data_IF_295582834957
#
_entry.id   IF_295582834957
#
_cell.length_a   1.000
_cell.length_b   1.000
_cell.length_c   1.000
_cell.angle_alpha   90.00
_cell.angle_beta   90.00
_cell.angle_gamma   90.00
#
_symmetry.space_group_name_H-M   'P 1'
#
loop_
_entity.id
_entity.type
_entity.pdbx_description
1 polymer ?
#
# COMPACT_ATOMS: atom_id res chain seq x y z
N UNK A 1 -22.33 36.67 26.22
CA UNK A 1 -22.52 36.15 25.02
C UNK A 1 -21.21 35.41 24.06
N UNK A 2 -21.63 34.20 24.17
CA UNK A 2 -20.84 33.26 24.11
C UNK A 2 -20.07 33.33 22.59
N UNK A 3 -18.33 33.33 22.44
CA UNK A 3 -17.87 33.51 21.36
C UNK A 3 -17.74 31.79 20.82
N UNK A 4 -18.66 30.47 21.30
CA UNK A 4 -18.40 29.38 21.18
C UNK A 4 -19.47 28.43 20.41
N UNK A 5 -20.11 29.25 19.33
CA UNK A 5 -21.09 28.63 18.34
C UNK A 5 -21.20 28.68 17.20
N UNK A 6 -19.65 29.56 16.34
CA UNK A 6 -19.06 29.36 15.03
C UNK A 6 -18.40 27.88 14.72
N UNK A 7 -18.16 27.01 15.21
CA UNK A 7 -17.98 25.54 14.86
C UNK A 7 -19.01 25.28 14.50
N UNK A 8 -19.30 24.88 12.96
CA UNK A 8 -19.68 24.17 12.05
C UNK A 8 -20.33 22.70 12.58
N UNK A 9 -20.82 22.45 13.36
CA UNK A 9 -20.87 20.84 13.84
C UNK A 9 -22.19 20.65 12.49
N UNK A 10 -21.19 19.61 11.94
CA UNK A 10 -22.11 18.73 10.54
C UNK A 10 -23.00 18.02 11.52
N UNK A 11 -24.35 18.38 11.58
CA UNK A 11 -25.38 17.21 11.82
C UNK A 11 -25.41 16.09 11.75
N UNK A 12 -26.42 15.36 12.32
CA UNK A 12 -26.30 14.08 12.13
C UNK A 12 -26.43 13.39 10.65
N UNK A 13 -25.78 12.11 10.06
CA UNK A 13 -25.66 11.90 9.05
C UNK A 13 -27.12 11.67 8.29
N UNK A 14 -27.61 11.13 9.15
CA UNK A 14 -29.54 10.82 8.64
C UNK A 14 -30.01 12.18 8.41
N UNK A 15 -29.85 13.72 8.64
CA UNK A 15 -30.63 14.37 8.30
C UNK A 15 -30.00 15.09 6.87
N UNK A 16 -29.00 14.72 6.79
CA UNK A 16 -28.56 15.27 5.21
C UNK A 16 -29.23 15.04 4.31
N UNK A 17 -29.13 15.71 3.29
CA UNK A 17 -29.86 15.97 1.76
C UNK A 17 -29.24 14.74 1.31
N UNK A 18 -30.37 14.06 0.70
CA UNK A 18 -30.21 12.67 -0.11
C UNK A 18 -29.70 12.85 -1.57
N UNK A 19 -28.86 12.75 -2.20
CA UNK A 19 -28.00 13.19 -3.40
C UNK A 19 -28.42 11.83 -4.21
N UNK A 20 -28.48 10.51 -3.93
CA UNK A 20 -28.81 9.85 -4.62
C UNK A 20 -28.92 8.07 -4.11
N UNK A 21 -29.92 8.02 -4.69
CA UNK A 21 -30.45 6.63 -3.98
C UNK A 21 -30.99 5.35 -4.98
N UNK A 22 -30.94 4.43 -4.73
CA UNK A 22 -31.02 3.08 -5.52
C UNK A 22 -31.88 1.81 -4.66
N UNK A 23 -32.57 1.93 -4.83
CA UNK A 23 -33.94 0.99 -3.60
C UNK A 23 -33.54 -0.50 -4.34
N UNK A 24 -32.85 -1.22 -5.64
CA UNK A 24 -33.00 -2.26 -6.30
C UNK A 24 -31.79 -2.77 -6.50
N UNK A 25 -31.11 -3.20 -5.45
CA UNK A 25 -30.35 -3.31 -5.66
C UNK A 25 -30.08 -5.17 -5.78
N UNK A 26 -29.78 -6.08 -7.11
CA UNK A 26 -29.85 -7.28 -6.92
C UNK A 26 -28.82 -7.78 -5.81
N UNK A 27 -28.81 -9.11 -5.52
CA UNK A 27 -28.23 -9.53 -4.61
C UNK A 27 -26.97 -9.70 -4.85
N UNK A 28 -26.10 -9.54 -3.70
CA UNK A 28 -24.80 -8.71 -3.67
C UNK A 28 -24.12 -10.79 -3.01
N UNK A 29 -23.39 -10.51 -4.23
CA UNK A 29 -22.35 -11.90 -3.86
C UNK A 29 -20.35 -11.61 -3.53
N UNK A 30 -19.79 -12.22 -3.42
CA UNK A 30 -18.44 -11.92 -3.09
C UNK A 30 -18.18 -11.02 -4.66
N UNK A 31 -17.24 -9.99 -4.64
CA UNK A 31 -16.98 -9.62 -5.90
C UNK A 31 -17.25 -8.79 -6.49
N UNK A 32 -19.30 -7.96 -5.54
CA UNK A 32 -19.88 -6.89 -6.35
C UNK A 32 -18.67 -5.89 -5.49
N UNK A 33 -18.82 -5.08 -6.59
CA UNK A 33 -17.96 -3.72 -6.38
C UNK A 33 -18.98 -2.27 -6.85
N UNK A 34 -18.90 -1.84 -5.73
CA UNK A 34 -19.33 -0.27 -6.06
C UNK A 34 -18.27 0.29 -6.41
N UNK A 35 -18.53 1.30 -7.33
CA UNK A 35 -18.10 2.90 -7.21
C UNK A 35 -18.77 3.89 -7.64
N UNK A 36 -18.33 4.64 -6.57
CA UNK A 36 -18.88 6.21 -6.13
C UNK A 36 -18.05 6.88 -6.71
N UNK A 37 -18.30 8.08 -7.64
CA UNK A 37 -17.34 8.99 -8.29
C UNK A 37 -17.96 10.26 -8.02
N UNK A 38 -17.55 11.27 -7.93
CA UNK A 38 -18.01 12.81 -8.63
C UNK A 38 -17.53 13.72 -7.72
N UNK A 39 -18.14 15.14 -7.43
CA UNK A 39 -17.43 16.12 -6.93
C UNK A 39 -17.64 16.28 -5.23
N UNK A 40 -17.04 16.89 -4.63
CA UNK A 40 -17.38 17.59 -3.32
C UNK A 40 -17.61 18.61 -3.62
N UNK A 41 -18.44 19.38 -3.00
CA UNK A 41 -18.76 20.83 -2.87
C UNK A 41 -17.40 21.66 -2.46
N UNK A 42 -17.91 22.82 -2.58
CA UNK A 42 -16.49 23.79 -2.50
C UNK A 42 -16.71 24.27 -0.87
N UNK A 43 -17.73 23.67 -0.37
CA UNK A 43 -17.87 24.21 1.34
C UNK A 43 -18.15 22.69 1.61
N UNK A 44 -17.42 21.26 1.58
CA UNK A 44 -17.94 19.93 1.47
C UNK A 44 -17.32 20.05 3.36
N UNK A 45 -17.94 19.52 4.07
CA UNK A 45 -17.49 19.29 5.57
C UNK A 45 -17.80 17.77 5.70
N UNK A 46 -18.38 17.07 4.94
CA UNK A 46 -19.05 15.52 4.89
C UNK A 46 -19.87 15.19 4.30
N UNK A 47 -20.00 13.81 3.59
CA UNK A 47 -20.97 13.41 2.88
C UNK A 47 -21.35 11.84 3.48
N UNK A 48 -22.05 10.66 3.24
CA UNK A 48 -22.17 9.72 3.70
C UNK A 48 -22.76 8.25 2.29
N UNK A 49 -21.99 7.49 2.55
CA UNK A 49 -22.72 6.41 1.43
C UNK A 49 -23.35 5.23 2.51
N UNK A 50 -23.99 4.75 2.51
CA UNK A 50 -25.46 3.88 3.23
C UNK A 50 -25.45 2.90 2.16
N UNK A 51 -25.16 1.67 2.18
CA UNK A 51 -25.73 0.07 2.04
C UNK A 51 -27.00 -0.81 3.60
N UNK A 52 -27.72 0.18 2.60
CA UNK A 52 -29.08 -0.73 3.51
C UNK A 52 -29.79 -2.01 3.24
N UNK A 53 -30.15 -2.69 4.51
CA UNK A 53 -31.05 -3.52 4.49
C UNK A 53 -32.51 -3.43 4.77
N UNK A 54 -33.18 -3.45 3.92
CA UNK A 54 -34.82 -3.02 3.67
C UNK A 54 -35.71 -4.14 4.79
N UNK A 55 -35.38 -4.08 5.77
CA UNK A 55 -36.16 -4.50 6.65
C UNK A 55 -36.77 -3.58 7.35
N UNK A 56 -37.63 -3.82 8.28
CA UNK A 56 -38.70 -2.74 9.22
C UNK A 56 -38.17 -1.75 9.93
N UNK A 57 -36.34 -1.85 10.37
CA UNK A 57 -35.84 -0.85 10.84
C UNK A 57 -35.04 -0.09 9.75
N UNK A 58 -34.52 -0.75 8.38
CA UNK A 58 -33.81 0.26 7.44
C UNK A 58 -32.52 -0.01 8.03
N UNK A 59 -31.80 -1.03 8.58
CA UNK A 59 -30.54 -0.54 8.61
C UNK A 59 -29.38 -0.88 8.15
N UNK A 60 -28.42 -0.05 8.62
CA UNK A 60 -27.36 0.37 7.62
C UNK A 60 -26.14 -0.97 7.72
N UNK A 61 -25.94 -1.36 7.02
CA UNK A 61 -25.12 -2.73 7.07
C UNK A 61 -23.33 -1.84 6.91
N UNK A 62 -23.64 -0.91 5.85
CA UNK A 62 -22.45 -0.27 6.08
C UNK A 62 -22.69 1.13 5.62
N UNK A 63 -22.22 1.98 6.44
CA UNK A 63 -21.96 3.59 6.48
C UNK A 63 -20.86 3.88 6.02
N UNK A 64 -20.49 4.43 5.16
CA UNK A 64 -19.56 5.22 4.76
C UNK A 64 -19.27 6.70 4.95
N UNK A 65 -18.62 7.51 6.22
CA UNK A 65 -18.87 8.70 6.07
C UNK A 65 -17.62 9.56 6.17
N UNK A 66 -17.05 9.84 4.75
CA UNK A 66 -15.74 11.17 4.95
C UNK A 66 -16.18 12.51 5.83
N UNK A 67 -15.28 12.74 6.43
CA UNK A 67 -14.96 13.84 7.00
C UNK A 67 -13.63 14.94 6.72
N UNK A 68 -14.26 15.70 5.96
CA UNK A 68 -13.45 16.58 5.35
C UNK A 68 -12.01 17.12 6.05
N UNK A 69 -12.50 18.38 6.56
CA UNK A 69 -12.00 19.18 7.86
C UNK A 69 -10.93 18.27 8.42
N UNK A 70 -11.52 17.12 9.12
CA UNK A 70 -10.39 16.50 10.13
C UNK A 70 -9.74 14.96 9.67
N UNK A 71 -10.25 15.25 8.22
CA UNK A 71 -9.59 14.04 6.66
C UNK A 71 -9.17 12.72 7.36
N UNK A 72 -10.88 11.88 7.64
CA UNK A 72 -11.11 10.75 8.09
C UNK A 72 -12.62 10.35 7.71
N UNK A 73 -11.96 8.76 7.34
CA UNK A 73 -13.93 7.87 6.91
C UNK A 73 -14.25 7.86 7.98
N UNK A 74 -15.28 7.96 8.91
CA UNK A 74 -15.64 6.65 9.91
C UNK A 74 -16.38 5.74 9.04
N UNK A 75 -16.23 4.63 9.75
CA UNK A 75 -17.35 3.37 9.45
C UNK A 75 -17.84 2.54 10.45
N UNK A 76 -19.41 2.79 10.00
CA UNK A 76 -19.94 1.95 11.23
C UNK A 76 -21.26 0.95 10.69
N UNK A 77 -21.78 0.15 11.22
CA UNK A 77 -23.35 -0.05 11.39
C UNK A 77 -24.51 0.44 12.07
N UNK A 78 -25.54 0.56 11.75
CA UNK A 78 -26.80 1.08 12.41
C UNK A 78 -28.58 -0.39 12.10
N UNK A 79 -28.18 -0.88 13.51
CA UNK A 79 -28.68 -1.94 13.68
C UNK A 79 -29.85 -1.78 14.90
N UNK A 80 -31.72 -1.38 13.88
CA UNK A 80 -32.71 -1.03 15.30
C UNK A 80 -32.61 0.49 15.80
N UNK A 81 -32.40 0.99 15.25
CA UNK A 81 -31.85 2.41 14.62
C UNK A 81 -30.71 2.80 15.70
N UNK A 82 -29.92 1.82 16.57
CA UNK A 82 -28.70 2.40 17.23
C UNK A 82 -27.48 1.91 15.91
N UNK A 83 -26.62 2.94 16.13
CA UNK A 83 -25.09 2.91 15.75
C UNK A 83 -24.20 1.97 16.69
N UNK A 84 -23.54 1.67 16.01
CA UNK A 84 -22.69 0.53 16.47
C UNK A 84 -21.29 1.28 17.14
N UNK A 85 -20.36 0.47 17.08
CA UNK A 85 -19.00 1.43 17.67
C UNK A 85 -18.24 2.12 16.57
N UNK A 86 -17.71 3.08 16.55
CA UNK A 86 -17.08 3.70 15.26
C UNK A 86 -15.70 2.92 14.88
N UNK A 87 -15.42 3.23 13.77
CA UNK A 87 -14.17 2.98 12.94
C UNK A 87 -13.58 3.86 12.00
N UNK A 88 -12.47 4.55 13.10
CA UNK A 88 -11.86 5.89 12.09
C UNK A 88 -10.67 5.51 12.11
N UNK A 89 -9.98 4.09 12.55
CA UNK A 89 -8.54 4.60 12.09
C UNK A 89 -8.42 3.83 10.59
N UNK A 90 -7.50 4.23 10.16
CA UNK A 90 -6.48 3.70 8.98
C UNK A 90 -5.04 4.36 8.92
N UNK A 91 -4.69 3.41 8.24
CA UNK A 91 -2.75 3.76 7.59
C UNK A 91 -2.76 4.52 6.84
N UNK A 92 -3.47 5.50 5.94
CA UNK A 92 -3.81 6.06 4.98
C UNK A 92 -4.53 7.97 5.21
N UNK A 93 -3.99 8.40 5.27
CA UNK A 93 -5.55 9.59 5.32
C UNK A 93 -6.29 9.97 3.91
N UNK A 94 -7.23 10.11 4.25
CA UNK A 94 -8.42 10.18 3.08
C UNK A 94 -8.11 10.83 1.77
N UNK A 95 -7.82 12.34 2.43
CA UNK A 95 -7.20 13.16 1.05
C UNK A 95 -8.26 13.55 0.28
N UNK A 96 -9.64 13.52 0.16
CA UNK A 96 -10.61 13.85 -0.20
C UNK A 96 -10.38 16.02 0.49
N UNK A 97 -10.46 16.50 -0.98
CA UNK A 97 -10.27 17.84 -1.05
C UNK A 97 -11.75 18.68 -1.54
N UNK A 98 -12.16 19.40 -0.91
CA UNK A 98 -13.53 20.42 -1.36
C UNK A 98 -13.44 20.92 -3.00
N UNK A 99 -14.53 20.97 -3.65
CA UNK A 99 -14.12 21.00 -4.83
C UNK A 99 -13.81 20.55 -5.50
N UNK A 100 -12.82 19.29 -5.62
CA UNK A 100 -12.25 18.58 -6.55
C UNK A 100 -13.19 16.73 -6.49
N UNK A 101 -12.31 16.42 -7.99
CA UNK A 101 -13.31 14.46 -7.59
C UNK A 101 -12.56 13.70 -6.55
N UNK A 102 -13.78 12.36 -6.75
CA UNK A 102 -13.55 11.55 -5.43
C UNK A 102 -13.60 10.44 -6.15
N UNK A 103 -13.08 8.94 -5.95
CA UNK A 103 -13.90 8.36 -5.99
C UNK A 103 -13.50 7.05 -4.95
N UNK A 104 -14.24 6.31 -4.82
CA UNK A 104 -14.59 5.70 -3.55
C UNK A 104 -14.87 4.19 -3.98
N UNK A 105 -14.48 3.15 -4.25
CA UNK A 105 -14.60 1.50 -4.63
C UNK A 105 -14.86 1.20 -3.13
N UNK A 106 -15.88 0.08 -3.19
CA UNK A 106 -16.01 -0.55 -2.17
C UNK A 106 -16.55 -2.23 -2.50
N UNK A 107 -15.98 -2.88 -2.19
CA UNK A 107 -15.58 -4.20 -2.46
C UNK A 107 -16.11 -5.74 -1.57
N UNK A 108 -17.05 -5.98 -1.55
CA UNK A 108 -17.95 -6.95 -1.10
C UNK A 108 -17.44 -8.09 -0.83
N UNK A 109 -16.33 -8.61 -0.24
CA UNK A 109 -15.75 -10.11 -0.18
C UNK A 109 -16.84 -10.92 1.27
N UNK A 110 -16.13 -12.42 0.96
CA UNK A 110 -16.21 -13.48 1.91
C UNK A 110 -15.92 -13.23 3.32
N UNK A 111 -14.66 -12.47 3.61
CA UNK A 111 -14.72 -11.89 5.31
C UNK A 111 -14.35 -10.59 5.14
N UNK A 112 -14.40 -9.56 4.40
CA UNK A 112 -14.96 -8.28 4.72
C UNK A 112 -14.99 -7.49 3.60
N UNK A 113 -15.79 -5.97 3.72
CA UNK A 113 -15.69 -5.14 3.10
C UNK A 113 -14.24 -4.40 2.46
N UNK A 114 -13.90 -3.90 1.69
CA UNK A 114 -12.74 -3.67 1.29
C UNK A 114 -12.88 -2.07 0.83
N UNK A 115 -12.45 -1.10 0.98
CA UNK A 115 -12.87 0.56 0.84
C UNK A 115 -11.52 0.83 0.66
N UNK A 116 -11.40 1.82 -0.97
CA UNK A 116 -9.93 1.88 -1.54
C UNK A 116 -10.95 3.86 -1.78
N UNK A 117 -9.92 4.72 -1.61
CA UNK A 117 -10.19 6.01 -1.93
C UNK A 117 -9.09 6.62 -2.93
N UNK A 118 -9.89 7.02 -3.86
CA UNK A 118 -8.84 7.61 -5.38
C UNK A 118 -7.84 6.45 -5.73
N UNK A 119 -8.20 5.06 -6.01
CA UNK A 119 -7.27 4.23 -6.44
C UNK A 119 -6.74 3.58 -5.23
N UNK A 120 -6.52 4.06 -4.12
CA UNK A 120 -5.71 3.38 -2.94
C UNK A 120 -6.47 2.59 -2.15
N UNK A 121 -6.17 1.68 -1.45
CA UNK A 121 -6.82 0.55 -0.67
C UNK A 121 -6.75 1.78 0.65
N UNK A 122 -8.00 1.45 1.20
CA UNK A 122 -7.63 2.39 2.21
C UNK A 122 -7.96 1.89 3.34
N UNK A 123 -8.81 1.04 3.87
CA UNK A 123 -9.59 -0.02 5.31
C UNK A 123 -9.92 -1.08 4.40
N UNK A 124 -10.36 -1.98 5.64
CA UNK A 124 -11.36 -3.36 5.21
C UNK A 124 -12.65 -2.75 6.82
N UNK A 125 -13.33 -2.93 6.65
CA UNK A 125 -14.61 -3.06 7.60
C UNK A 125 -14.98 -4.96 7.67
N UNK A 126 -15.32 -5.22 8.60
CA UNK A 126 -15.79 -6.30 8.95
C UNK A 126 -17.17 -6.73 9.10
N UNK A 127 -17.65 -7.46 8.27
CA UNK A 127 -19.44 -7.43 7.95
C UNK A 127 -19.74 -8.04 9.65
N UNK A 128 -21.20 -6.97 9.99
CA UNK A 128 -21.38 -7.13 11.26
C UNK A 128 -23.07 -7.10 11.02
N UNK A 129 -23.42 -7.04 9.10
CA UNK A 129 -24.70 -7.66 9.45
C UNK A 129 -24.60 -8.47 7.78
N UNK A 130 -25.76 -9.69 7.35
CA UNK A 130 -25.58 -10.24 6.35
C UNK A 130 -25.47 -9.47 4.99
N UNK A 131 -24.38 -9.24 4.16
CA UNK A 131 -24.11 -8.36 3.29
C UNK A 131 -25.32 -8.97 2.21
N UNK A 132 -25.50 -10.03 1.82
CA UNK A 132 -26.69 -10.61 1.03
C UNK A 132 -28.02 -10.22 1.17
N UNK A 133 -28.32 -9.30 1.89
CA UNK A 133 -29.59 -9.17 2.43
C UNK A 133 -29.63 -7.31 1.93
N UNK A 134 -28.40 -6.29 1.63
CA UNK A 134 -28.41 -4.96 1.64
C UNK A 134 -29.64 -4.97 0.19
N UNK A 135 -29.94 -4.03 -0.18
CA UNK A 135 -31.25 -4.22 -1.05
C UNK A 135 -30.95 -2.78 -1.46
N UNK A 136 -30.44 -1.29 -0.52
CA UNK A 136 -30.60 0.09 -0.89
C UNK A 136 -28.96 0.45 -0.63
N UNK A 137 -28.74 1.38 -1.69
CA UNK A 137 -27.64 2.21 -1.78
C UNK A 137 -28.34 3.76 -1.50
N UNK A 138 -27.90 4.52 -0.49
CA UNK A 138 -28.24 5.63 -0.42
C UNK A 138 -26.61 6.65 -0.14
N UNK A 139 -26.49 7.73 -0.98
CA UNK A 139 -25.60 9.12 -0.89
C UNK A 139 -26.21 9.96 -0.46
N UNK A 140 -25.74 10.78 0.68
CA UNK A 140 -26.22 12.19 1.38
C UNK A 140 -25.03 12.69 1.82
N UNK A 141 -25.59 14.47 1.74
CA UNK A 141 -24.79 15.35 2.30
C UNK A 141 -23.59 16.13 0.93
N UNK A 142 -22.83 16.61 1.57
CA UNK A 142 -22.20 17.85 0.49
C UNK A 142 -20.92 17.26 -1.13
N UNK A 143 -22.23 16.78 -1.65
CA UNK A 143 -21.73 15.99 -3.04
C UNK A 143 -22.44 16.23 -4.71
N UNK A 144 -21.73 15.85 -5.54
CA UNK A 144 -22.52 16.72 -6.16
C UNK A 144 -21.66 16.07 -7.80
N UNK A 145 -22.67 15.50 -9.09
CA UNK A 145 -22.85 15.16 -10.29
C UNK A 145 -22.14 13.31 -9.80
N UNK A 146 -22.45 12.87 -8.91
CA UNK A 146 -22.68 11.44 -8.31
C UNK A 146 -22.82 10.37 -9.71
N UNK A 147 -21.85 9.80 -9.78
CA UNK A 147 -22.23 8.68 -10.40
C UNK A 147 -21.85 7.54 -10.03
N UNK A 148 -22.42 6.15 -9.78
CA UNK A 148 -22.41 4.75 -9.08
C UNK A 148 -21.85 3.94 -10.13
N UNK A 149 -21.46 3.45 -9.98
CA UNK A 149 -20.89 2.02 -10.96
C UNK A 149 -21.35 0.70 -10.35
N UNK A 150 -21.74 -0.36 -10.25
CA UNK A 150 -21.90 -1.37 -10.09
C UNK A 150 -21.24 -2.32 -10.98
N UNK A 151 -20.38 -3.47 -10.23
CA UNK A 151 -19.59 -4.13 -11.14
C UNK A 151 -19.31 -5.81 -10.62
N UNK A 152 -18.82 -6.79 -11.14
CA UNK A 152 -18.93 -7.75 -11.03
C UNK A 152 -17.20 -7.95 -10.65
N UNK A 153 -15.65 -7.67 -9.93
CA UNK A 153 -14.62 -7.70 -10.20
C UNK A 153 -13.85 -9.09 -9.33
N UNK A 154 -12.76 -9.17 -10.28
CA UNK A 154 -11.77 -10.46 -9.59
C UNK A 154 -10.60 -9.76 -9.41
N UNK A 155 -10.72 -8.62 -9.31
CA UNK A 155 -9.56 -8.03 -8.14
C UNK A 155 -9.85 -6.33 -8.10
N UNK A 156 -8.96 -6.26 -7.46
CA UNK A 156 -9.01 -5.10 -6.37
C UNK A 156 -7.60 -4.51 -5.69
N UNK A 157 -7.67 -2.80 -5.75
CA UNK A 157 -8.57 -1.45 -6.13
C UNK A 157 -8.58 -1.84 -7.63
N UNK A 158 -8.84 -0.75 -8.28
CA UNK A 158 -9.56 -0.36 -9.66
C UNK A 158 -8.38 0.80 -9.39
N UNK A 159 -7.23 0.96 -10.40
CA UNK A 159 -6.25 2.02 -10.12
C UNK A 159 -7.04 3.45 -11.15
N UNK A 160 -6.45 4.32 -10.76
CA UNK A 160 -6.67 5.69 -10.97
C UNK A 160 -5.31 5.98 -11.70
N UNK A 161 -5.16 6.90 -12.55
CA UNK A 161 -4.02 7.07 -13.50
C UNK A 161 -2.70 7.56 -12.60
N UNK A 162 -3.16 8.32 -11.24
CA UNK A 162 -1.77 8.85 -10.27
C UNK A 162 -1.61 7.60 -9.18
N UNK A 163 -2.42 6.54 -9.21
CA UNK A 163 -2.53 5.06 -7.93
C UNK A 163 -1.34 3.93 -8.73
N UNK A 164 -1.14 4.18 -10.26
CA UNK A 164 -0.72 3.25 -10.90
C UNK A 164 0.35 2.75 -10.47
N UNK A 165 1.15 1.74 -10.31
CA UNK A 165 2.54 1.55 -10.05
C UNK A 165 3.67 2.06 -10.78
N UNK A 166 4.75 2.19 -9.96
CA UNK A 166 5.36 3.17 -11.16
C UNK A 166 6.45 2.38 -11.07
N UNK A 167 7.94 2.44 -12.16
CA UNK A 167 8.83 1.22 -12.46
C UNK A 167 9.74 2.13 -11.54
N UNK A 168 10.78 1.12 -10.85
CA UNK A 168 11.62 1.47 -9.93
C UNK A 168 12.78 2.12 -10.60
N UNK A 169 13.63 3.18 -11.10
CA UNK A 169 14.53 3.51 -11.21
C UNK A 169 15.93 2.95 -11.20
N UNK A 170 16.41 1.99 -11.99
CA UNK A 170 17.69 1.28 -12.31
C UNK A 170 18.58 2.50 -12.28
N UNK A 171 20.02 2.37 -11.12
CA UNK A 171 21.13 2.89 -10.77
C UNK A 171 21.92 2.39 -11.72
N UNK A 172 22.73 2.21 -11.79
CA UNK A 172 24.03 1.94 -12.53
C UNK A 172 25.06 1.80 -11.90
N UNK A 173 25.64 2.34 -11.00
CA UNK A 173 26.59 1.90 -10.07
C UNK A 173 25.98 2.79 -8.50
N UNK A 174 26.73 2.39 -6.84
CA UNK A 174 26.55 3.17 -6.03
C UNK A 174 28.15 3.33 -6.05
N UNK A 175 28.98 3.93 -7.04
CA UNK A 175 30.06 4.72 -7.24
C UNK A 175 29.63 6.16 -7.19
N UNK A 176 28.72 6.43 -8.07
CA UNK A 176 28.41 7.59 -8.70
C UNK A 176 27.72 8.51 -7.37
N UNK A 177 27.68 7.61 -6.20
CA UNK A 177 27.46 8.19 -4.26
C UNK A 177 28.33 7.89 -3.59
N UNK A 178 29.54 8.40 -3.98
CA UNK A 178 30.82 7.84 -2.39
C UNK A 178 31.68 6.78 -3.02
N UNK A 179 33.30 7.08 -2.94
CA UNK A 179 34.18 6.39 -3.80
C UNK A 179 34.60 5.16 -2.72
N UNK A 180 34.70 4.46 -2.73
CA UNK A 180 35.81 3.71 -2.21
C UNK A 180 36.42 2.08 -3.20
N UNK A 181 37.52 2.00 -2.65
CA UNK A 181 38.57 0.92 -3.58
C UNK A 181 38.75 0.03 -3.09
N UNK A 182 38.86 -1.32 -3.74
CA UNK A 182 39.48 -2.92 -3.62
C UNK A 182 39.10 -3.98 -3.07
N UNK A 183 39.41 -4.70 -3.17
CA UNK A 183 39.87 -6.48 -3.22
C UNK A 183 38.55 -7.28 -2.62
N UNK A 184 37.93 -8.21 -3.13
CA UNK A 184 37.23 -9.30 -2.61
C UNK A 184 38.02 -10.36 -2.85
N UNK A 185 37.67 -11.50 -1.88
CA UNK A 185 37.18 -12.72 -1.60
C UNK A 185 35.96 -13.06 -0.69
N UNK A 186 35.54 -14.07 -1.44
CA UNK A 186 34.01 -14.62 -1.35
C UNK A 186 34.12 -15.43 0.14
N UNK A 187 33.72 -14.73 1.38
CA UNK A 187 32.68 -14.80 2.32
C UNK A 187 31.75 -14.48 2.48
N UNK A 188 30.86 -15.08 3.02
CA UNK A 188 29.30 -14.43 3.11
C UNK A 188 29.49 -13.18 4.17
N UNK A 189 30.31 -13.01 4.94
CA UNK A 189 30.55 -11.97 5.42
C UNK A 189 31.36 -10.36 5.13
N UNK A 190 31.86 -10.51 4.44
CA UNK A 190 32.59 -9.46 3.38
C UNK A 190 31.89 -8.93 2.17
N UNK A 191 30.48 -9.76 1.95
CA UNK A 191 29.46 -8.90 1.42
C UNK A 191 28.67 -7.71 2.50
N UNK A 192 28.23 -8.44 3.26
CA UNK A 192 27.87 -7.22 4.32
C UNK A 192 29.01 -6.18 4.87
N UNK A 193 30.04 -6.39 5.04
CA UNK A 193 30.86 -5.25 5.20
C UNK A 193 30.84 -4.46 4.38
N UNK A 194 30.79 -4.66 2.69
CA UNK A 194 31.04 -3.63 1.88
C UNK A 194 29.66 -2.72 1.55
N UNK A 195 28.23 -3.53 1.80
CA UNK A 195 27.43 -2.87 1.80
C UNK A 195 27.59 -1.64 3.02
N UNK A 196 28.38 -2.25 4.24
CA UNK A 196 28.59 -1.35 5.25
C UNK A 196 29.15 0.27 4.99
N UNK A 197 29.47 0.33 3.86
CA UNK A 197 30.63 1.30 3.12
C UNK A 197 29.25 2.39 2.68
N UNK A 198 27.91 2.25 2.12
CA UNK A 198 27.18 2.88 1.43
C UNK A 198 26.26 3.66 1.92
N UNK A 199 27.02 4.32 3.19
CA UNK A 199 26.26 4.49 4.28
C UNK A 199 25.80 5.21 5.04
N UNK A 200 26.37 6.62 4.59
CA UNK A 200 25.73 7.98 5.31
C UNK A 200 25.60 9.02 4.38
N UNK A 201 23.94 9.06 4.33
CA UNK A 201 23.56 10.40 3.69
C UNK A 201 23.97 11.40 4.20
N UNK A 202 24.97 12.20 3.35
CA UNK A 202 25.71 13.52 4.36
C UNK A 202 24.17 14.78 4.42
N UNK A 203 24.98 15.96 4.80
CA UNK A 203 23.80 16.70 5.42
C UNK A 203 23.85 16.88 3.83
N UNK A 204 24.60 17.40 2.99
CA UNK A 204 23.72 17.79 1.58
C UNK A 204 22.73 16.67 0.63
N UNK A 205 23.38 15.84 1.20
CA UNK A 205 22.09 14.78 0.17
C UNK A 205 20.47 14.57 1.37
N UNK A 206 20.84 14.58 2.55
CA UNK A 206 19.51 14.62 3.52
C UNK A 206 19.14 16.04 2.82
N UNK A 207 19.33 17.15 3.01
CA UNK A 207 18.65 18.23 1.81
C UNK A 207 18.12 18.28 0.89
N UNK A 208 18.65 17.65 -0.13
CA UNK A 208 18.11 17.27 -1.21
C UNK A 208 17.39 15.85 -1.45
N UNK A 209 17.19 15.24 -0.47
CA UNK A 209 15.95 13.93 -0.24
C UNK A 209 14.69 14.42 0.52
N UNK A 210 14.73 15.44 1.40
CA UNK A 210 13.81 15.98 2.09
C UNK A 210 13.12 16.93 0.74
N UNK A 211 13.60 17.28 -0.48
CA UNK A 211 12.32 18.36 -0.93
C UNK A 211 11.61 17.50 -2.03
N UNK A 212 12.01 15.91 -2.36
CA UNK A 212 11.51 14.73 -2.68
C UNK A 212 10.73 14.06 -2.98
N UNK A 213 9.48 13.98 -1.74
CA UNK A 213 8.65 13.14 -0.82
C UNK A 213 7.87 12.35 -1.54
N UNK A 214 8.11 11.30 -1.43
CA UNK A 214 7.16 10.23 -2.79
C UNK A 214 5.95 9.92 -1.81
N UNK A 215 4.54 10.17 -2.56
CA UNK A 215 3.80 9.78 -1.82
C UNK A 215 3.79 8.38 -1.56
N UNK A 216 2.35 8.23 -1.02
CA UNK A 216 2.57 7.03 0.33
C UNK A 216 0.89 6.95 0.17
N UNK A 217 0.29 5.33 -0.32
CA UNK A 217 1.12 4.09 0.10
C UNK A 217 1.82 4.16 -1.58
N UNK A 218 3.17 3.57 -1.39
CA UNK A 218 4.11 3.22 -2.53
C UNK A 218 3.89 2.07 -3.24
N UNK A 219 3.77 2.10 -4.74
CA UNK A 219 4.10 1.03 -5.39
C UNK A 219 4.71 0.89 -6.15
N UNK A 220 5.89 0.05 -6.46
CA UNK A 220 7.17 0.10 -7.40
C UNK A 220 7.21 -1.05 -8.00
N UNK A 221 7.22 -0.82 -9.29
CA UNK A 221 7.43 -2.12 -10.26
C UNK A 221 9.24 -2.84 -10.60
N UNK A 222 9.14 -3.95 -10.97
CA UNK A 222 10.67 -4.05 -11.70
C UNK A 222 10.34 -5.29 -12.21
N UNK A 223 11.50 -5.56 -13.66
CA UNK A 223 11.07 -6.95 -14.32
C UNK A 223 11.68 -7.47 -13.47
N UNK A 224 10.49 -8.83 -13.36
CA UNK A 224 10.90 -10.41 -12.96
C UNK A 224 12.38 -10.45 -13.19
N UNK A 225 13.25 -11.48 -12.52
CA UNK A 225 14.20 -11.82 -12.78
C UNK A 225 14.98 -10.54 -12.26
N UNK A 226 15.08 -9.57 -11.96
CA UNK A 226 15.76 -8.34 -11.27
C UNK A 226 16.68 -8.79 -9.85
N UNK A 227 15.85 -9.48 -9.21
CA UNK A 227 15.97 -9.97 -7.33
C UNK A 227 17.09 -10.90 -7.74
N UNK A 228 18.40 -11.05 -7.94
CA UNK A 228 19.52 -11.67 -8.09
C UNK A 228 20.64 -11.14 -7.41
N UNK A 229 21.74 -12.01 -7.23
CA UNK A 229 22.84 -12.08 -6.77
C UNK A 229 23.49 -10.26 -6.95
N UNK A 230 24.06 -9.67 -6.30
CA UNK A 230 24.24 -8.33 -6.53
C UNK A 230 23.57 -7.34 -7.27
N UNK A 231 22.10 -7.67 -6.96
CA UNK A 231 20.92 -6.57 -7.09
C UNK A 231 20.52 -6.16 -5.81
N UNK A 232 20.52 -5.13 -5.34
CA UNK A 232 19.73 -4.13 -4.15
C UNK A 232 18.87 -2.95 -4.46
N UNK A 233 17.83 -3.63 -3.58
CA UNK A 233 16.66 -2.76 -3.42
C UNK A 233 17.61 -1.57 -2.53
N UNK A 234 17.10 -0.35 -2.68
CA UNK A 234 17.42 0.69 -1.60
C UNK A 234 16.33 1.45 -1.60
N UNK A 235 16.05 1.66 -0.27
CA UNK A 235 15.11 2.42 -0.09
C UNK A 235 15.31 3.39 1.32
N UNK A 236 15.30 4.73 0.92
CA UNK A 236 15.75 6.14 1.62
C UNK A 236 14.36 6.93 2.38
N UNK A 237 14.61 7.24 3.47
CA UNK A 237 13.01 8.07 4.19
C UNK A 237 13.36 8.49 5.42
N UNK A 238 12.30 8.61 6.34
CA UNK A 238 12.22 9.01 7.40
C UNK A 238 11.50 8.62 8.36
N UNK A 239 11.55 8.27 9.27
CA UNK A 239 10.53 7.79 10.35
C UNK A 239 9.85 8.85 10.96
N UNK A 240 8.29 9.47 10.90
CA UNK A 240 7.23 10.20 11.34
C UNK A 240 7.33 10.38 12.73
N UNK A 241 7.36 11.26 13.58
CA UNK A 241 7.27 11.61 14.86
C UNK A 241 6.49 10.79 16.03
N UNK A 242 5.46 10.35 15.64
CA UNK A 242 4.88 9.56 16.43
C UNK A 242 4.27 8.21 15.77
N UNK A 243 4.99 7.60 14.91
CA UNK A 243 5.05 6.06 14.53
C UNK A 243 4.40 5.04 15.35
N UNK A 244 3.56 4.55 14.82
CA UNK A 244 2.93 3.07 14.99
C UNK A 244 3.31 1.77 14.27
N UNK A 245 3.16 1.88 12.84
CA UNK A 245 4.27 0.81 12.26
C UNK A 245 4.14 1.45 10.36
N UNK A 246 5.21 0.46 10.32
CA UNK A 246 5.08 0.70 8.77
C UNK A 246 6.00 -0.67 8.64
N UNK A 247 5.10 -0.80 6.77
CA UNK A 247 6.00 -2.31 6.27
C UNK A 247 6.24 -1.87 4.82
N UNK A 248 7.14 -3.02 4.42
CA UNK A 248 7.72 -3.06 3.34
C UNK A 248 7.72 -4.34 2.84
N UNK A 249 7.00 -4.58 1.44
CA UNK A 249 6.34 -5.56 1.36
C UNK A 249 7.59 -5.80 -0.40
N UNK A 250 7.96 -7.24 -0.31
CA UNK A 250 8.43 -7.64 -2.00
C UNK A 250 7.22 -8.99 -2.13
N UNK A 251 6.65 -8.65 -3.48
CA UNK A 251 5.48 -9.09 -3.50
C UNK A 251 5.59 -9.46 -4.81
N UNK A 252 4.26 -10.16 -5.31
CA UNK A 252 3.85 -10.08 -6.82
C UNK A 252 2.24 -9.10 -7.06
N UNK A 253 2.85 -8.27 -8.06
CA UNK A 253 1.38 -7.48 -8.21
C UNK A 253 1.40 -6.85 -7.60
N UNK A 254 0.03 -5.47 -7.78
CA UNK A 254 -0.10 -4.52 -6.97
C UNK A 254 -1.83 -4.86 -6.38
N UNK A 255 -2.27 -6.16 -6.69
CA UNK A 255 -3.59 -6.14 -6.15
C UNK A 255 -3.61 -6.08 -4.93
N UNK A 256 -4.40 -6.23 -3.89
CA UNK A 256 -4.84 -5.97 -2.70
C UNK A 256 -5.96 -7.18 -2.22
N UNK A 257 -6.97 -7.30 -3.34
CA UNK A 257 -7.91 -8.54 -3.71
C UNK A 257 -7.87 -9.33 -4.86
N UNK A 258 -7.42 -10.47 -5.01
CA UNK A 258 -6.75 -11.63 -4.09
C UNK A 258 -5.66 -10.90 -3.30
N UNK A 259 -5.24 -11.50 -2.48
CA UNK A 259 -3.89 -11.47 -1.80
C UNK A 259 -2.69 -11.24 -2.58
N UNK A 260 -1.77 -10.61 -2.43
CA UNK A 260 -1.15 -10.56 -3.36
C UNK A 260 -0.05 -11.86 -2.50
N UNK A 261 0.64 -12.68 -3.42
CA UNK A 261 1.90 -13.63 -3.08
C UNK A 261 2.87 -12.69 -2.41
N UNK A 262 3.32 -12.88 -1.56
CA UNK A 262 4.35 -12.10 -0.78
C UNK A 262 5.53 -12.53 -0.15
N UNK A 263 6.59 -12.33 -0.84
CA UNK A 263 8.29 -13.15 -0.69
C UNK A 263 9.02 -12.51 0.24
N UNK A 264 8.69 -11.15 0.97
CA UNK A 264 9.60 -10.73 2.13
C UNK A 264 8.23 -9.66 2.75
N UNK A 265 7.63 -10.06 3.59
CA UNK A 265 6.96 -8.87 4.42
C UNK A 265 7.79 -8.75 5.80
N UNK A 266 7.96 -7.14 5.67
CA UNK A 266 8.19 -6.83 6.97
C UNK A 266 7.69 -5.66 7.47
N UNK A 267 7.68 -5.96 8.84
CA UNK A 267 6.36 -5.19 9.48
C UNK A 267 7.34 -4.24 11.05
N UNK A 268 7.66 -3.28 11.17
CA UNK A 268 8.25 -2.81 12.13
C UNK A 268 7.42 -1.49 12.94
N UNK A 269 7.23 -2.01 14.03
CA UNK A 269 5.82 -1.89 14.99
C UNK A 269 6.92 -1.08 16.14
N UNK A 270 6.12 0.10 16.38
CA UNK A 270 6.53 0.47 17.47
C UNK A 270 5.77 0.67 18.76
N UNK A 271 6.42 -0.17 19.74
CA UNK A 271 5.99 -0.31 21.40
C UNK A 271 5.24 1.40 21.68
N UNK A 272 4.24 1.68 22.64
CA UNK A 272 3.91 2.98 23.26
C UNK A 272 4.85 2.60 24.81
N UNK A 273 5.24 3.38 25.27
CA UNK A 273 5.75 3.27 26.75
C UNK A 273 4.89 3.61 27.43
N UNK A 274 4.48 3.76 28.42
CA UNK A 274 3.50 4.42 29.29
C UNK A 274 4.04 5.77 29.64
N UNK A 275 5.61 6.27 29.70
CA UNK A 275 5.98 7.74 29.54
C UNK A 275 5.92 8.51 28.05
N UNK A 276 5.36 8.04 27.39
CA UNK A 276 5.28 9.01 26.03
C UNK A 276 6.66 8.67 25.10
N UNK A 277 7.59 8.32 25.57
CA UNK A 277 8.73 7.95 25.06
C UNK A 277 8.77 6.91 24.03
N UNK A 278 9.17 6.68 22.08
CA UNK A 278 8.43 5.69 21.65
C UNK A 278 9.35 4.49 22.21
N UNK A 279 9.14 3.33 22.68
CA UNK A 279 9.59 2.10 23.29
C UNK A 279 10.39 1.29 22.19
N UNK A 280 10.56 -0.19 22.72
CA UNK A 280 11.42 -1.10 21.97
C UNK A 280 10.58 -1.19 20.38
N UNK A 281 11.79 -1.53 19.68
CA UNK A 281 10.96 -2.24 18.23
C UNK A 281 10.75 -3.10 18.26
N UNK A 282 9.43 -3.75 17.65
CA UNK A 282 9.46 -5.59 17.11
C UNK A 282 9.40 -5.37 16.08
N UNK A 283 9.76 -6.04 15.04
CA UNK A 283 10.57 -6.49 13.66
C UNK A 283 9.73 -7.84 13.59
N UNK A 284 8.57 -7.33 12.69
CA UNK A 284 7.92 -8.84 11.80
C UNK A 284 8.39 -8.88 11.16
N UNK A 285 8.64 -10.35 10.52
CA UNK A 285 8.92 -10.65 9.20
C UNK A 285 8.10 -11.86 8.86
N UNK A 286 7.48 -12.10 7.41
CA UNK A 286 6.62 -13.19 7.24
C UNK A 286 6.66 -13.11 5.60
N UNK A 287 6.23 -14.27 4.97
CA UNK A 287 5.91 -14.82 3.86
C UNK A 287 4.47 -14.92 3.83
N UNK A 288 3.75 -14.56 2.67
CA UNK A 288 2.52 -14.83 2.24
C UNK A 288 2.55 -15.93 0.93
N UNK A 289 2.13 -17.08 0.98
CA UNK A 289 2.22 -18.08 -0.13
C UNK A 289 0.82 -19.06 0.12
N UNK A 290 0.48 -19.39 -1.18
CA UNK A 290 -0.81 -20.49 -1.29
C UNK A 290 -1.64 -19.99 -0.31
N UNK A 291 -1.88 -19.16 -0.25
CA UNK A 291 -3.18 -18.02 0.45
C UNK A 291 -3.35 -17.92 2.00
N UNK A 292 -2.02 -18.32 2.98
CA UNK A 292 -1.56 -18.33 4.21
C UNK A 292 -0.16 -17.49 4.47
N UNK A 293 -0.68 -17.06 5.74
CA UNK A 293 1.28 -16.45 6.05
C UNK A 293 1.61 -17.51 6.51
N UNK A 294 3.12 -17.56 6.44
CA UNK A 294 3.70 -18.46 7.55
C UNK A 294 3.78 -18.12 8.82
N UNK A 295 4.34 -19.58 9.21
CA UNK A 295 4.43 -19.16 10.56
C UNK A 295 5.05 -17.86 11.41
N UNK A 296 4.79 -17.05 12.08
CA UNK A 296 4.72 -15.41 12.12
C UNK A 296 6.32 -15.44 13.04
N UNK A 297 7.23 -14.96 12.51
CA UNK A 297 8.67 -15.11 13.08
C UNK A 297 9.01 -12.96 13.73
N UNK A 298 8.57 -13.14 14.90
CA UNK A 298 8.90 -12.13 15.44
C UNK A 298 10.20 -11.89 16.33
N UNK A 299 10.75 -11.07 15.69
CA UNK A 299 12.05 -10.95 15.88
C UNK A 299 12.05 -9.61 17.50
N UNK A 300 12.29 -9.33 18.55
CA UNK A 300 12.82 -8.50 19.45
C UNK A 300 13.99 -7.88 18.89
N UNK A 301 14.47 -7.45 17.88
CA UNK A 301 15.26 -6.52 17.48
C UNK A 301 15.46 -5.55 17.79
N UNK A 302 16.56 -4.89 18.78
CA UNK A 302 16.80 -3.46 18.71
C UNK A 302 17.15 -3.01 17.36
N UNK A 303 16.22 -1.96 17.07
CA UNK A 303 16.45 -1.14 15.44
C UNK A 303 17.09 0.18 15.67
N UNK A 304 17.34 0.93 14.91
CA UNK A 304 17.89 1.79 14.21
C UNK A 304 16.83 2.94 13.85
N UNK A 305 15.46 2.40 13.99
CA UNK A 305 14.70 3.33 13.44
C UNK A 305 14.05 4.04 15.00
N UNK A 306 14.40 5.34 14.43
CA UNK A 306 14.09 6.61 16.06
C UNK A 306 13.02 7.55 15.39
N UNK A 307 11.90 7.88 16.19
CA UNK A 307 10.94 8.90 15.25
C UNK A 307 11.87 10.19 15.06
N UNK A 308 11.48 10.61 13.97
CA UNK A 308 12.22 11.52 13.13
C UNK A 308 13.22 11.49 12.45
N UNK A 309 13.92 10.27 12.81
CA UNK A 309 15.51 10.08 12.35
C UNK A 309 15.20 9.46 10.83
N UNK A 310 16.07 9.99 10.32
CA UNK A 310 16.27 9.30 8.68
C UNK A 310 16.83 7.42 8.37
N UNK A 311 16.61 6.95 7.90
CA UNK A 311 16.77 5.82 7.48
C UNK A 311 17.35 5.32 6.00
N UNK A 312 18.16 4.41 6.10
CA UNK A 312 18.19 3.78 4.65
C UNK A 312 17.86 2.17 4.96
N UNK A 313 17.45 1.31 4.13
CA UNK A 313 17.30 0.01 4.13
C UNK A 313 17.79 0.00 2.86
N UNK A 314 18.49 -1.46 2.73
CA UNK A 314 18.85 -1.90 1.39
C UNK A 314 18.51 -3.50 1.79
N UNK A 315 17.90 -4.00 0.73
CA UNK A 315 17.40 -5.53 0.56
C UNK A 315 18.31 -5.89 -0.44
N UNK A 316 18.89 -7.26 -0.38
CA UNK A 316 19.47 -7.69 -0.77
C UNK A 316 19.07 -9.18 -1.17
N UNK A 317 19.22 -10.07 -2.80
CA UNK A 317 18.78 -11.34 -2.82
C UNK A 317 19.79 -12.23 -3.11
N UNK A 318 19.59 -13.29 -2.71
CA UNK A 318 20.44 -14.12 -3.11
C UNK A 318 19.33 -15.37 -3.45
N UNK A 319 19.72 -16.57 -3.94
CA UNK A 319 19.31 -17.90 -4.70
C UNK A 319 18.29 -18.27 -3.30
N UNK A 320 18.89 -18.31 -2.01
CA UNK A 320 18.59 -19.09 -0.50
C UNK A 320 17.84 -18.13 -0.33
N UNK A 321 18.14 -16.41 0.02
CA UNK A 321 17.86 -15.96 0.93
C UNK A 321 17.64 -14.67 0.45
N UNK A 322 16.42 -13.83 1.06
CA UNK A 322 16.81 -11.76 0.56
C UNK A 322 17.43 -11.71 2.60
N UNK A 323 18.02 -10.78 2.61
CA UNK A 323 18.77 -10.34 3.68
C UNK A 323 18.30 -8.55 3.40
N UNK A 324 18.22 -8.16 4.87
CA UNK A 324 17.61 -6.49 5.06
C UNK A 324 18.95 -5.89 5.83
N UNK A 325 19.25 -4.81 5.20
CA UNK A 325 19.71 -4.35 6.49
C UNK A 325 19.71 -3.03 6.55
N UNK A 326 19.08 -2.57 7.37
CA UNK A 326 18.78 -1.22 8.01
C UNK A 326 19.75 -0.02 8.51
N UNK A 327 20.44 0.66 7.45
CA UNK A 327 21.66 1.76 8.23
C UNK A 327 22.83 0.50 8.30
N UNK A 328 23.58 0.53 8.90
CA UNK A 328 24.51 -0.18 9.67
C UNK A 328 24.42 -1.94 10.07
N UNK A 329 22.82 -2.27 9.85
CA UNK A 329 23.07 -3.29 10.72
C UNK A 329 22.35 -4.57 10.01
N UNK A 330 22.58 -5.52 10.03
CA UNK A 330 21.75 -6.59 9.18
C UNK A 330 20.42 -6.66 10.39
N UNK A 331 19.33 -6.01 10.11
CA UNK A 331 17.94 -6.65 10.95
C UNK A 331 17.46 -7.59 10.40
N UNK A 332 17.53 -8.09 9.38
CA UNK A 332 16.79 -9.76 9.38
C UNK A 332 17.43 -10.46 8.34
N UNK A 333 17.74 -11.95 7.92
CA UNK A 333 17.86 -12.64 6.79
C UNK A 333 16.38 -13.76 6.41
N UNK A 334 15.96 -13.28 5.77
CA UNK A 334 14.65 -14.20 5.20
C UNK A 334 14.67 -14.92 4.29
N UNK A 335 14.66 -16.48 4.52
CA UNK A 335 14.97 -18.06 3.46
C UNK A 335 13.81 -17.20 2.73
N UNK A 336 14.15 -17.77 1.51
CA UNK A 336 13.11 -17.51 -0.13
C UNK A 336 12.17 -18.61 0.04
N UNK A 337 10.45 -18.11 0.64
CA UNK A 337 10.03 -19.54 0.58
C UNK A 337 9.20 -19.24 -0.68
N UNK A 338 9.68 -18.60 -1.88
CA UNK A 338 9.43 -18.01 -3.33
C UNK A 338 10.87 -18.08 -3.85
N UNK A 339 10.76 -18.18 -5.61
CA UNK A 339 11.40 -17.91 -6.46
C UNK A 339 11.73 -16.65 -6.62
N UNK A 340 13.05 -15.89 -5.85
CA UNK A 340 12.49 -13.99 -6.34
C UNK A 340 12.76 -13.72 -7.78
N UNK A 341 12.65 -14.72 -8.45
CA UNK A 341 12.52 -14.37 -10.04
C UNK A 341 11.28 -13.76 -10.31
N UNK A 342 10.23 -14.42 -9.67
CA UNK A 342 8.92 -13.87 -9.78
C UNK A 342 8.16 -12.88 -9.05
N UNK A 343 8.78 -11.94 -8.19
CA UNK A 343 8.35 -10.89 -7.55
C UNK A 343 8.98 -9.75 -8.63
N UNK A 344 7.87 -8.54 -8.55
CA UNK A 344 8.14 -7.70 -9.73
C UNK A 344 7.86 -6.36 -8.59
N UNK A 345 7.09 -6.65 -7.44
CA UNK A 345 6.42 -4.95 -6.87
C UNK A 345 7.43 -4.94 -5.09
N UNK A 346 7.36 -3.70 -5.40
CA UNK A 346 8.06 -3.06 -3.81
C UNK A 346 6.44 -2.20 -3.48
N UNK A 347 5.94 -2.84 -2.41
CA UNK A 347 4.83 -2.17 -1.78
C UNK A 347 5.38 -1.68 -0.45
N UNK A 348 5.26 -0.29 -0.19
CA UNK A 348 5.52 0.38 0.98
C UNK A 348 4.57 1.51 1.38
N UNK A 349 4.07 1.01 2.89
CA UNK A 349 3.11 1.72 4.08
C UNK A 349 3.74 1.81 5.11
N UNK A 350 3.04 3.48 5.37
CA UNK A 350 2.92 3.26 7.17
C UNK A 350 3.45 4.43 7.31
N UNK A 351 4.01 4.63 8.62
CA UNK A 351 4.10 6.11 9.55
C UNK A 351 6.12 6.35 9.17
N UNK A 352 6.12 6.79 8.35
CA UNK A 352 7.44 7.04 7.64
C UNK A 352 7.33 7.88 6.19
N UNK A 353 7.95 9.07 5.98
CA UNK A 353 8.10 9.71 5.21
C UNK A 353 9.47 9.12 3.80
N UNK A 354 9.12 8.81 2.57
CA UNK A 354 9.78 8.43 1.61
C UNK A 354 10.70 9.30 0.81
N UNK A 355 11.77 9.03 0.71
CA UNK A 355 12.46 10.04 -0.50
C UNK A 355 13.23 9.49 -1.54
N UNK A 356 13.27 8.52 -1.55
CA UNK A 356 14.36 7.34 -2.43
C UNK A 356 13.36 6.00 -2.75
N UNK A 357 13.14 5.89 -3.60
CA UNK A 357 13.42 3.99 -4.13
C UNK A 357 13.91 3.95 -5.27
N UNK A 358 15.34 2.83 -5.77
CA UNK A 358 16.15 2.45 -6.33
C UNK A 358 16.24 1.44 -6.31
N UNK A 359 16.37 0.44 -7.89
CA UNK A 359 17.24 -0.45 -7.34
C UNK A 359 18.72 -0.80 -8.19
N UNK A 360 19.79 -1.06 -7.74
CA UNK A 360 20.61 -0.50 -7.34
C UNK A 360 21.79 -1.40 -8.14
N UNK A 361 22.96 -1.96 -9.17
CA UNK A 361 23.71 -3.06 -9.82
C UNK A 361 24.74 -2.37 -8.76
N UNK A 362 25.30 -3.56 -8.41
CA UNK A 362 26.47 -3.60 -7.85
C UNK A 362 27.36 -3.61 -9.04
N UNK A 363 28.77 -2.92 -9.50
CA UNK A 363 29.13 -2.78 -10.35
C UNK A 363 30.93 -3.43 -10.18
N UNK A 364 30.26 -4.31 -9.29
CA UNK A 364 31.37 -5.18 -9.35
C UNK A 364 31.19 -6.82 -9.29
N UNK A 365 30.13 -7.21 -9.54
CA UNK A 365 30.14 -8.55 -10.11
C UNK A 365 30.65 -8.54 -11.27
N UNK A 366 31.72 -9.85 -11.39
CA UNK A 366 32.21 -9.70 -12.88
C UNK A 366 31.45 -9.68 -13.51
N UNK A 367 31.72 -9.38 -15.14
CA UNK A 367 30.79 -9.23 -16.46
C UNK A 367 30.75 -10.71 -16.67
N UNK A 368 29.91 -11.50 -16.34
CA UNK A 368 29.75 -13.21 -16.85
C UNK A 368 30.21 -14.27 -16.43
N UNK A 369 30.15 -14.68 -15.57
CA UNK A 369 29.87 -16.19 -15.24
C UNK A 369 28.85 -16.85 -15.93
N UNK A 370 29.53 -18.04 -17.15
CA UNK A 370 28.88 -18.66 -18.16
C UNK A 370 27.86 -18.66 -17.35
N UNK A 371 26.57 -18.10 -17.87
CA UNK A 371 25.16 -18.32 -18.38
C UNK A 371 24.25 -17.57 -19.78
N UNK A 372 25.49 -17.01 -20.12
CA UNK A 372 24.83 -16.58 -21.74
C UNK A 372 25.26 -17.11 -22.58
N UNK A 373 24.06 -18.85 -23.13
CA UNK A 373 24.22 -19.22 -23.96
C UNK A 373 22.84 -19.89 -23.74
N UNK A 374 21.70 -19.35 -24.13
CA UNK A 374 20.69 -20.03 -24.70
C UNK A 374 19.47 -19.08 -25.17
N UNK A 375 20.29 -17.51 -25.20
CA UNK A 375 19.05 -16.34 -25.61
C UNK A 375 19.40 -16.27 -27.24
N UNK A 376 19.54 -17.26 -28.18
CA UNK A 376 19.73 -17.01 -29.52
C UNK A 376 19.46 -18.41 -29.90
N UNK A 377 18.59 -18.68 -29.35
CA UNK A 377 17.60 -19.65 -30.51
C UNK A 377 15.50 -19.37 -29.81
N UNK A 378 15.10 -18.34 -30.28
CA UNK A 378 13.80 -18.01 -30.59
C UNK A 378 13.92 -17.13 -31.06
N UNK A 379 13.29 -17.61 -32.29
CA UNK A 379 12.74 -16.79 -33.89
C UNK A 379 10.92 -16.65 -33.52
N UNK A 380 11.16 -15.44 -33.08
CA UNK A 380 9.43 -15.18 -32.97
C UNK A 380 8.64 -16.08 -34.88
N UNK A 381 8.15 -16.81 -34.38
CA UNK A 381 6.89 -17.05 -35.32
C UNK A 381 6.12 -16.26 -35.06
N UNK A 382 6.15 -14.65 -36.14
CA UNK A 382 4.75 -14.37 -36.78
C UNK A 382 3.81 -14.91 -37.76
N UNK A 383 2.67 -15.00 -37.09
CA UNK A 383 1.41 -15.36 -37.48
C UNK A 383 0.78 -14.12 -38.32
N UNK A 384 1.09 -14.66 -39.64
CA UNK A 384 0.21 -13.90 -40.98
C UNK A 384 -0.73 -14.13 -40.98
N UNK A 385 -1.26 -13.06 -41.30
CA UNK A 385 -2.72 -12.77 -41.49
C UNK A 385 -2.98 -13.64 -42.61
N UNK A 386 -4.07 -14.72 -42.82
CA UNK A 386 -4.64 -14.46 -44.63
C UNK A 386 -4.59 -13.79 -45.27
N UNK A 387 -4.78 -13.63 -46.56
CA UNK A 387 -5.15 -13.07 -47.79
C UNK A 387 -5.58 -13.70 -48.35
N UNK A 388 -6.87 -13.18 -48.90
CA UNK A 388 -7.69 -14.35 -49.51
C UNK A 388 -7.14 -14.54 -51.17
N UNK A 389 -7.00 -15.39 -51.78
CA UNK A 389 -7.05 -15.52 -53.43
C UNK A 389 -8.57 -15.38 -54.53
N UNK A 390 -8.48 -14.24 -54.74
CA UNK A 390 -9.65 -14.97 -56.36
C UNK A 390 -8.03 -15.58 -56.74
N UNK A 391 -8.77 -16.92 -57.69
CA UNK A 391 -9.20 -17.16 -59.20
C UNK A 391 -10.41 -17.84 -59.17
#
# INVERSE_FOLDING_TARGET
>A
MNWLRLLLYWGSDDTQELIYRNQHLMHLSEGSSFTVSGFTQSYCQGFSINFIIENVTRDVALHVSPRLPQNYIIRNSKIQFVWGVEENASALLANLKRGRAFSIQILFTKESILISVNGYHFCKFTHRLPYHDIRSLEIRGHVERIKVERAMVESYPDRLPHSVPLPIPLTKSLKSIYDFDRNFDEEDDNYARNLRKIFTPTHASLALMMKNEISMPYYGTFPSGILQLGRIIKIDGRIKLLPQSFLVNIQIGCKVWPLPTVGLHINVRFAKQLAGIVGRTTVVRNTYTNGAWDKDRRLNVDTEFRPGKAFTILIACTQAFMRVYVNHRVLVKNANAIDPNLLDTVYIQGDIKLWNVVLVAESYLPPKTKWGVLSSSISFISRRKPRAKSI
#
